data_IF_159670732788
#
_entry.id   IF_159670732788
#
_cell.length_a   1.000
_cell.length_b   1.000
_cell.length_c   1.000
_cell.angle_alpha   90.00
_cell.angle_beta   90.00
_cell.angle_gamma   90.00
#
_symmetry.space_group_name_H-M   'P 1'
#
loop_
_entity.id
_entity.type
_entity.pdbx_description
1 polymer ?
#
# COMPACT_ATOMS: atom_id res chain seq x y z
N UNK A 1 30.92 -13.79 7.73
CA UNK A 1 29.35 -13.09 7.69
C UNK A 1 29.28 -11.59 7.39
N UNK A 2 30.38 -10.71 7.94
CA UNK A 2 30.37 -9.65 7.37
C UNK A 2 30.18 -9.28 5.98
N UNK A 3 31.22 -10.10 5.73
CA UNK A 3 31.41 -9.44 3.68
C UNK A 3 30.35 -9.43 3.01
N UNK A 4 29.09 -10.47 3.34
CA UNK A 4 27.60 -10.20 2.65
C UNK A 4 26.94 -9.23 3.29
N UNK A 5 26.96 -8.74 4.92
CA UNK A 5 26.19 -8.18 5.55
C UNK A 5 26.13 -6.58 4.67
N UNK A 6 27.64 -6.75 4.43
CA UNK A 6 28.50 -4.71 4.15
C UNK A 6 28.14 -5.30 2.61
N UNK A 7 27.74 -6.21 1.88
CA UNK A 7 27.49 -5.89 0.28
C UNK A 7 26.07 -5.78 0.52
N UNK A 8 25.12 -6.06 1.22
CA UNK A 8 23.81 -5.78 1.77
C UNK A 8 23.23 -4.27 1.85
N UNK A 9 24.37 -3.68 2.95
CA UNK A 9 24.60 -2.76 3.34
C UNK A 9 24.45 -1.26 1.69
N UNK A 10 25.64 -2.11 1.08
CA UNK A 10 25.69 -0.99 -0.27
C UNK A 10 24.54 -0.92 -0.74
N UNK A 11 23.94 -2.13 -1.46
CA UNK A 11 23.17 -2.41 -1.91
C UNK A 11 21.69 -1.32 -1.65
N UNK A 12 21.47 -1.93 -0.21
CA UNK A 12 20.07 -0.34 0.25
C UNK A 12 20.55 0.72 0.18
N UNK A 13 21.66 1.24 0.09
CA UNK A 13 22.29 2.57 -0.19
C UNK A 13 22.21 2.95 -1.78
N UNK A 14 22.41 1.67 -2.40
CA UNK A 14 21.99 2.04 -3.99
C UNK A 14 20.84 2.29 -4.26
N UNK A 15 19.97 1.64 -3.50
CA UNK A 15 18.71 1.36 -4.13
C UNK A 15 17.86 2.89 -3.75
N UNK A 16 18.07 3.37 -2.34
CA UNK A 16 17.42 4.63 -1.94
C UNK A 16 18.05 5.89 -3.07
N UNK A 17 19.00 5.58 -3.38
CA UNK A 17 19.83 6.53 -4.43
C UNK A 17 18.99 6.81 -5.33
N UNK A 18 18.34 5.06 -6.01
CA UNK A 18 17.66 5.24 -7.35
C UNK A 18 16.01 5.92 -7.12
N UNK A 19 15.58 5.11 -5.77
CA UNK A 19 14.41 5.58 -5.74
C UNK A 19 14.21 7.51 -5.09
N UNK A 20 15.10 7.53 -4.76
CA UNK A 20 15.16 9.17 -4.34
C UNK A 20 15.31 9.91 -5.75
N UNK A 21 16.21 9.62 -6.84
CA UNK A 21 16.33 10.26 -7.98
C UNK A 21 14.84 10.00 -8.80
N UNK A 22 14.31 8.79 -8.56
CA UNK A 22 12.90 8.63 -9.07
C UNK A 22 12.19 10.02 -8.29
N UNK A 23 11.65 9.76 -7.46
CA UNK A 23 10.99 10.11 -6.60
C UNK A 23 10.98 12.11 -7.12
N UNK A 24 12.42 12.27 -6.91
CA UNK A 24 12.90 13.83 -6.45
C UNK A 24 11.87 14.74 -7.38
N UNK A 25 11.83 14.43 -8.85
CA UNK A 25 11.32 15.23 -9.85
C UNK A 25 10.28 15.80 -9.83
N UNK A 26 9.11 14.64 -9.11
CA UNK A 26 7.41 14.72 -8.80
C UNK A 26 7.02 14.73 -7.62
N UNK A 27 8.35 14.77 -6.89
CA UNK A 27 8.04 14.56 -5.32
C UNK A 27 6.81 15.66 -4.64
N UNK A 28 6.80 16.61 -4.69
CA UNK A 28 5.65 17.82 -4.77
C UNK A 28 4.18 17.00 -5.15
N UNK A 29 4.43 16.42 -6.68
CA UNK A 29 3.04 16.78 -7.29
C UNK A 29 2.88 15.00 -6.47
N UNK A 30 3.38 13.78 -5.99
CA UNK A 30 2.92 13.13 -5.44
C UNK A 30 2.90 13.58 -4.17
N UNK A 31 3.40 14.33 -3.47
CA UNK A 31 2.58 14.61 -1.68
C UNK A 31 1.39 15.43 -2.17
N UNK A 32 1.12 16.51 -2.86
CA UNK A 32 -0.01 17.33 -2.77
C UNK A 32 -1.25 15.94 -3.25
N UNK A 33 -0.89 15.56 -4.27
CA UNK A 33 -1.63 13.96 -4.68
C UNK A 33 -2.07 13.27 -3.41
N UNK A 34 -1.35 12.52 -2.80
CA UNK A 34 -1.35 11.74 -1.46
C UNK A 34 -1.94 12.69 -0.85
N UNK A 35 -1.53 13.48 -0.33
CA UNK A 35 -2.00 14.40 0.96
C UNK A 35 -4.44 14.41 0.86
N UNK A 36 -4.25 15.35 -0.35
CA UNK A 36 -5.95 15.76 -1.07
C UNK A 36 -6.29 14.80 -1.23
N UNK A 37 -5.74 13.43 -1.96
CA UNK A 37 -6.60 12.27 -1.92
C UNK A 37 -6.71 11.19 -0.77
N UNK A 38 -6.14 11.17 0.16
CA UNK A 38 -6.23 10.48 1.11
C UNK A 38 -7.19 11.00 2.36
N UNK A 39 -7.38 12.69 2.49
CA UNK A 39 -8.32 13.14 3.13
C UNK A 39 -9.67 12.94 1.54
N UNK A 40 -9.51 12.95 1.18
CA UNK A 40 -10.61 12.75 0.48
C UNK A 40 -11.59 11.22 0.54
N UNK A 41 -10.96 10.33 0.39
CA UNK A 41 -10.90 8.69 0.28
C UNK A 41 -11.14 8.48 2.03
N UNK A 42 -10.17 9.07 2.69
CA UNK A 42 -10.96 8.63 3.96
C UNK A 42 -12.32 9.50 4.34
N UNK A 43 -12.80 10.40 3.87
CA UNK A 43 -13.90 11.04 4.43
C UNK A 43 -14.88 10.45 3.36
N UNK A 44 -15.26 10.04 2.57
CA UNK A 44 -15.40 9.00 1.68
C UNK A 44 -16.18 7.65 2.19
N UNK A 45 -15.26 6.77 2.59
CA UNK A 45 -15.04 5.63 3.30
C UNK A 45 -16.01 6.00 4.78
N UNK A 46 -15.48 6.94 5.43
CA UNK A 46 -16.36 7.21 6.70
C UNK A 46 -17.60 7.52 6.21
N UNK A 47 -17.93 8.49 5.50
CA UNK A 47 -19.26 8.53 5.29
C UNK A 47 -20.05 7.04 5.06
N UNK A 48 -20.23 7.08 4.00
CA UNK A 48 -20.57 5.79 3.56
C UNK A 48 -20.61 4.85 4.15
N UNK A 49 -19.40 4.56 5.31
CA UNK A 49 -19.68 3.38 6.27
C UNK A 49 -20.59 4.31 7.76
N UNK A 50 -20.51 5.53 7.90
CA UNK A 50 -21.54 5.80 9.03
C UNK A 50 -23.13 5.41 8.25
N UNK A 51 -23.19 6.19 6.82
CA UNK A 51 -24.38 6.08 6.14
C UNK A 51 -25.20 4.51 6.25
N UNK A 52 -23.93 3.16 5.97
CA UNK A 52 -24.35 2.22 5.97
C UNK A 52 -24.90 1.99 7.45
N UNK A 53 -23.97 2.26 8.64
CA UNK A 53 -24.26 1.91 10.26
C UNK A 53 -25.84 2.32 10.18
N UNK A 54 -25.91 3.79 9.83
CA UNK A 54 -26.79 4.25 10.67
C UNK A 54 -28.72 3.62 9.44
N UNK A 55 -28.08 3.15 8.35
CA UNK A 55 -29.52 2.53 7.66
C UNK A 55 -29.38 1.29 8.16
N UNK A 56 -28.20 0.13 8.68
CA UNK A 56 -28.68 -0.81 9.07
C UNK A 56 -29.44 -1.14 10.28
N UNK A 57 -29.12 -0.05 11.19
CA UNK A 57 -29.83 0.51 12.69
C UNK A 57 -31.09 0.68 12.70
N UNK A 58 -31.40 1.54 11.50
CA UNK A 58 -33.10 1.70 10.97
C UNK A 58 -34.00 0.84 10.98
N UNK A 59 -33.26 0.04 10.09
CA UNK A 59 -33.73 -1.72 9.95
C UNK A 59 -34.33 -2.13 10.73
N UNK A 60 -33.16 -2.34 11.98
CA UNK A 60 -33.00 -3.58 12.77
C UNK A 60 -33.97 -2.66 13.95
N UNK A 61 -34.62 -1.78 13.94
CA UNK A 61 -35.85 -0.62 14.88
C UNK A 61 -34.40 -0.53 16.03
N UNK A 62 -33.20 -0.41 15.90
CA UNK A 62 -31.83 0.14 17.39
C UNK A 62 -31.53 1.23 17.05
N UNK A 63 -31.49 2.17 18.34
CA UNK A 63 -30.80 3.55 18.25
C UNK A 63 -29.54 3.34 18.21
N UNK A 64 -28.61 2.04 19.06
CA UNK A 64 -27.32 1.63 18.73
C UNK A 64 -26.86 0.60 18.83
N UNK A 65 -25.92 0.42 18.44
CA UNK A 65 -25.07 -0.83 18.58
C UNK A 65 -24.35 -1.21 19.86
N UNK A 66 -25.13 -1.96 20.02
CA UNK A 66 -24.65 -3.10 21.57
C UNK A 66 -23.64 -3.95 21.19
N UNK A 67 -22.69 -4.41 22.45
CA UNK A 67 -22.85 -5.95 22.29
C UNK A 67 -22.99 -7.15 22.20
N UNK A 68 -24.44 -7.14 22.27
CA UNK A 68 -25.24 -8.13 22.53
C UNK A 68 -25.80 -7.89 21.19
N UNK A 69 -25.83 -7.12 20.38
CA UNK A 69 -26.55 -7.04 18.92
C UNK A 69 -25.57 -6.62 17.86
N UNK A 70 -24.54 -6.76 18.62
CA UNK A 70 -23.30 -6.82 17.29
C UNK A 70 -23.28 -7.66 16.26
N UNK A 71 -23.06 -8.87 16.49
CA UNK A 71 -23.55 -10.00 16.12
C UNK A 71 -25.15 -10.04 15.00
N UNK A 72 -25.53 -9.46 15.42
CA UNK A 72 -27.16 -9.48 14.48
C UNK A 72 -26.78 -8.65 13.95
N UNK A 73 -26.44 -7.49 13.92
CA UNK A 73 -26.47 -6.43 13.18
C UNK A 73 -25.68 -6.67 12.36
N UNK A 74 -24.32 -6.92 12.50
CA UNK A 74 -23.38 -7.63 11.09
C UNK A 74 -23.00 -8.62 10.46
N UNK A 75 -24.14 -9.59 10.58
CA UNK A 75 -24.10 -10.63 9.87
C UNK A 75 -26.06 -10.38 9.53
N UNK A 76 -26.34 -9.60 9.70
CA UNK A 76 -27.61 -9.17 8.96
C UNK A 76 -28.06 -9.04 6.96
N UNK A 77 -28.03 -9.66 6.55
CA UNK A 77 -27.46 -9.91 4.83
C UNK A 77 -27.71 -8.59 4.42
N UNK A 78 -28.83 -7.29 4.25
CA UNK A 78 -28.09 -6.43 4.06
C UNK A 78 -26.92 -5.65 4.57
N UNK A 79 -26.98 -5.79 5.70
CA UNK A 79 -25.58 -4.73 6.41
C UNK A 79 -23.91 -5.64 5.54
N UNK A 80 -24.18 -7.17 5.25
CA UNK A 80 -23.09 -7.84 4.62
C UNK A 80 -23.22 -6.92 3.10
N UNK A 81 -24.22 -6.49 2.60
CA UNK A 81 -24.13 -6.08 1.21
C UNK A 81 -23.69 -4.87 1.08
N UNK A 82 -24.22 -3.77 2.20
CA UNK A 82 -23.72 -2.49 2.20
C UNK A 82 -22.13 -2.53 2.60
N UNK A 83 -21.45 -3.43 3.60
CA UNK A 83 -20.05 -3.71 4.07
C UNK A 83 -19.44 -4.18 2.34
N UNK A 84 -19.74 -5.24 1.77
CA UNK A 84 -19.28 -5.21 0.55
C UNK A 84 -19.39 -4.16 -0.53
N UNK A 85 -20.12 -3.40 -0.39
CA UNK A 85 -20.40 -2.26 -0.74
C UNK A 85 -19.08 -1.43 -1.23
N UNK A 86 -18.94 -1.04 0.57
CA UNK A 86 -17.72 0.21 0.66
C UNK A 86 -16.53 -0.66 0.71
N UNK A 87 -16.72 -1.89 0.37
CA UNK A 87 -15.26 -2.80 0.41
C UNK A 87 -14.71 -2.33 -1.06
N UNK A 88 -16.10 -2.72 -2.05
CA UNK A 88 -15.40 -2.21 -3.25
C UNK A 88 -15.26 -1.11 -3.92
N UNK A 89 -16.12 -0.08 -3.54
CA UNK A 89 -15.36 1.49 -3.37
C UNK A 89 -13.91 1.57 -2.61
N UNK A 90 -13.47 1.35 -1.68
CA UNK A 90 -12.71 1.09 -1.18
C UNK A 90 -11.51 0.62 -2.03
N UNK A 91 -11.80 -0.24 -2.29
CA UNK A 91 -10.54 -1.39 -3.21
C UNK A 91 -10.53 -0.61 -4.66
N UNK A 92 -11.52 -0.22 -5.25
CA UNK A 92 -11.44 0.69 -6.41
C UNK A 92 -10.54 2.30 -6.06
N UNK A 93 -10.46 3.05 -4.86
CA UNK A 93 -9.93 3.79 -4.63
C UNK A 93 -8.45 3.23 -4.16
N UNK A 94 -8.12 2.06 -4.12
CA UNK A 94 -6.51 1.86 -3.80
C UNK A 94 -6.47 1.21 -5.05
N UNK A 95 -6.81 1.05 -6.23
CA UNK A 95 -6.65 1.01 -7.58
C UNK A 95 -6.05 2.05 -8.06
N UNK A 96 -6.79 2.92 -8.10
CA UNK A 96 -6.78 4.52 -8.33
C UNK A 96 -5.24 5.26 -7.93
N UNK A 97 -5.64 4.91 -6.69
CA UNK A 97 -4.17 6.05 -6.07
C UNK A 97 -3.41 5.23 -6.46
N UNK A 98 -2.67 3.77 -6.40
CA UNK A 98 -1.93 3.16 -7.31
C UNK A 98 -1.63 3.66 -9.29
N UNK A 99 -2.29 3.37 -9.76
CA UNK A 99 -2.29 4.22 -11.12
C UNK A 99 -1.99 5.80 -11.20
N UNK A 100 -2.39 6.34 -10.32
CA UNK A 100 -1.86 7.68 -10.29
C UNK A 100 -0.64 8.11 -9.55
N UNK A 101 -0.54 7.34 -8.98
CA UNK A 101 1.36 7.11 -8.20
C UNK A 101 2.52 6.48 -9.56
N UNK A 102 1.99 5.39 -9.59
CA UNK A 102 2.41 4.82 -10.64
C UNK A 102 3.05 5.95 -12.15
N UNK A 103 1.95 6.59 -12.60
CA UNK A 103 1.98 7.70 -13.48
C UNK A 103 3.01 8.36 -13.55
N UNK A 104 3.12 9.00 -12.13
CA UNK A 104 4.15 10.25 -11.81
C UNK A 104 5.51 9.22 -11.76
N UNK A 105 5.37 8.02 -11.14
CA UNK A 105 7.10 7.14 -10.83
C UNK A 105 7.55 7.26 -12.75
N UNK A 106 6.41 7.00 -13.94
CA UNK A 106 7.02 6.37 -15.20
C UNK A 106 7.45 8.04 -15.73
N UNK A 107 6.26 9.36 -15.46
CA UNK A 107 6.59 10.48 -15.75
C UNK A 107 8.25 11.17 -15.29
N UNK A 108 8.33 10.56 -14.17
CA UNK A 108 9.88 11.07 -13.64
C UNK A 108 11.01 10.31 -13.75
N UNK A 109 10.79 8.93 -14.84
CA UNK A 109 11.70 7.90 -15.05
C UNK A 109 12.26 8.16 -16.57
N UNK A 110 10.85 9.14 -17.59
CA UNK A 110 10.67 9.81 -18.55
C UNK A 110 11.59 11.20 -18.66
N UNK A 111 12.00 11.62 -17.21
CA UNK A 111 12.02 13.04 -17.01
C UNK A 111 11.65 13.92 -17.43
N UNK A 112 10.64 14.08 -17.59
CA UNK A 112 8.91 14.65 -17.14
C UNK A 112 8.79 14.70 -16.15
N UNK A 113 7.89 16.59 -16.43
CA UNK A 113 6.76 17.06 -14.61
C UNK A 113 5.55 16.41 -15.59
N UNK A 114 5.02 16.13 -14.27
CA UNK A 114 3.48 15.57 -14.25
C UNK A 114 2.91 16.79 -13.50
N UNK A 115 1.12 16.93 -13.54
CA UNK A 115 0.73 18.20 -12.79
C UNK A 115 -0.52 17.29 -12.04
N UNK A 116 -0.92 17.23 -10.47
CA UNK A 116 -1.63 16.72 -10.04
C UNK A 116 -3.47 16.28 -11.00
N UNK A 117 -3.54 17.48 -11.98
CA UNK A 117 -4.78 16.67 -12.68
C UNK A 117 -4.60 15.67 -13.03
N UNK A 118 -3.25 15.44 -14.16
CA UNK A 118 -2.92 14.70 -14.90
C UNK A 118 -2.66 12.82 -14.58
N UNK A 119 -2.24 13.27 -12.75
CA UNK A 119 -2.47 12.37 -12.61
C UNK A 119 -3.35 11.36 -11.95
N UNK A 120 -4.47 12.38 -11.60
CA UNK A 120 -5.45 11.96 -11.38
C UNK A 120 -6.49 11.53 -12.80
N UNK A 121 -6.20 11.95 -13.26
CA UNK A 121 -6.63 11.38 -14.91
C UNK A 121 -6.07 10.23 -15.07
N UNK A 122 -4.68 9.78 -15.31
CA UNK A 122 -4.37 8.90 -15.45
C UNK A 122 -4.34 7.43 -14.12
N UNK A 123 -5.19 8.19 -12.98
CA UNK A 123 -5.51 7.01 -12.31
C UNK A 123 -6.89 6.91 -12.84
N UNK A 124 -7.91 7.46 -12.77
CA UNK A 124 -8.77 7.32 -13.41
C UNK A 124 -9.07 6.76 -14.29
N UNK A 125 -8.39 6.69 -15.81
CA UNK A 125 -8.47 6.04 -16.68
C UNK A 125 -7.69 4.64 -16.54
N UNK A 126 -6.52 4.54 -15.83
CA UNK A 126 -5.95 3.54 -15.78
C UNK A 126 -6.80 2.22 -15.12
N UNK A 127 -7.60 2.76 -13.67
CA UNK A 127 -8.60 2.25 -12.94
C UNK A 127 -9.58 1.37 -13.67
N UNK A 128 -10.36 2.51 -14.79
CA UNK A 128 -11.43 2.05 -15.31
C UNK A 128 -10.64 1.06 -16.47
N UNK A 129 -9.84 1.14 -16.95
CA UNK A 129 -9.61 0.05 -17.72
C UNK A 129 -8.94 -0.91 -17.46
N UNK A 130 -8.29 -0.82 -16.14
CA UNK A 130 -7.92 -2.37 -15.33
C UNK A 130 -9.41 -2.77 -14.81
N UNK A 131 -10.83 -2.17 -14.55
CA UNK A 131 -11.82 -2.89 -14.09
C UNK A 131 -12.59 -3.50 -15.40
N UNK A 132 -12.68 -2.79 -16.80
CA UNK A 132 -13.25 -3.01 -17.68
C UNK A 132 -12.39 -4.60 -18.44
N UNK A 133 -11.39 -4.63 -18.58
CA UNK A 133 -10.98 -5.90 -18.60
C UNK A 133 -11.09 -7.03 -17.67
N UNK A 134 -11.45 -6.91 -16.64
CA UNK A 134 -10.47 -7.91 -15.54
C UNK A 134 -12.50 -7.64 -14.53
N UNK A 135 -13.61 -7.56 -14.93
CA UNK A 135 -14.76 -7.33 -13.95
C UNK A 135 -15.29 -8.08 -12.79
N UNK A 136 -14.50 -9.16 -13.12
CA UNK A 136 -14.63 -10.15 -11.43
C UNK A 136 -13.59 -10.44 -10.89
N UNK A 137 -11.94 -10.36 -11.66
CA UNK A 137 -11.20 -10.48 -11.28
C UNK A 137 -9.95 -8.97 -10.73
N UNK A 138 -10.34 -8.15 -10.70
CA UNK A 138 -9.41 -6.75 -9.74
C UNK A 138 -9.99 -6.09 -8.85
N UNK A 139 -11.31 -7.15 -8.11
CA UNK A 139 -11.71 -6.81 -6.65
C UNK A 139 -10.55 -7.78 -5.88
N UNK A 140 -10.62 -9.23 -6.36
CA UNK A 140 -9.59 -10.37 -5.65
C UNK A 140 -8.82 -10.07 -5.69
N UNK A 141 -8.01 -9.14 -6.91
CA UNK A 141 -6.56 -8.95 -6.87
C UNK A 141 -5.66 -7.54 -6.17
N UNK A 142 -6.89 -6.77 -5.80
CA UNK A 142 -6.57 -5.90 -4.76
C UNK A 142 -6.99 -6.56 -3.28
N UNK A 143 -7.94 -6.90 -3.01
CA UNK A 143 -7.77 -7.92 -2.15
C UNK A 143 -6.32 -8.89 -1.47
N UNK A 144 -5.99 -9.29 -2.48
CA UNK A 144 -4.64 -9.89 -2.41
C UNK A 144 -4.05 -9.21 -2.14
N UNK A 145 -3.67 -8.44 -2.71
CA UNK A 145 -2.34 -7.21 -2.64
C UNK A 145 -2.31 -6.48 -1.25
N UNK A 146 -3.49 -5.98 -1.26
CA UNK A 146 -4.04 -4.85 0.57
C UNK A 146 -3.56 -5.41 1.20
N UNK A 147 -3.21 -6.25 2.06
CA UNK A 147 -2.38 -6.39 3.86
C UNK A 147 -0.99 -5.73 3.06
N UNK A 148 -0.23 -6.30 2.36
CA UNK A 148 1.00 -5.48 1.93
C UNK A 148 1.38 -4.13 1.58
N UNK A 149 0.42 -4.17 0.56
CA UNK A 149 0.65 -2.41 -0.21
C UNK A 149 0.11 -1.17 0.73
N UNK A 150 -1.02 -1.59 2.05
CA UNK A 150 -1.40 -0.71 2.97
C UNK A 150 -1.14 -1.24 4.65
N UNK A 151 -0.11 -1.94 4.46
CA UNK A 151 0.15 -2.58 6.25
C UNK A 151 0.50 -1.50 6.71
N UNK A 152 0.73 0.24 6.75
CA UNK A 152 0.83 0.98 7.69
C UNK A 152 -0.76 1.07 7.75
N UNK A 153 -1.39 1.57 6.64
CA UNK A 153 -3.41 2.11 6.84
C UNK A 153 -4.20 1.21 7.79
N UNK A 154 -3.81 -0.49 7.29
CA UNK A 154 -4.58 -1.01 7.92
C UNK A 154 -4.53 -1.41 9.32
N UNK A 155 -3.05 -1.34 10.01
CA UNK A 155 -2.84 -1.08 11.45
C UNK A 155 -3.12 0.11 12.06
N UNK A 156 -2.78 0.94 11.16
CA UNK A 156 -3.57 2.37 11.81
C UNK A 156 -5.33 2.10 11.95
N UNK A 157 -5.96 1.80 10.72
CA UNK A 157 -7.24 1.90 10.89
C UNK A 157 -7.78 0.95 11.74
N UNK A 158 -7.44 -0.16 11.67
CA UNK A 158 -7.61 -1.22 12.96
C UNK A 158 -7.50 -0.09 14.36
N UNK A 159 -6.57 0.63 14.73
CA UNK A 159 -6.51 0.79 16.18
C UNK A 159 -7.28 2.36 16.50
N UNK A 160 -7.67 2.65 15.28
CA UNK A 160 -8.62 3.68 15.42
C UNK A 160 -10.31 3.56 14.57
N UNK A 161 -10.46 2.23 14.83
CA UNK A 161 -11.96 2.20 14.45
C UNK A 161 -12.75 0.82 15.48
N UNK A 162 -13.11 1.19 16.33
CA UNK A 162 -13.52 0.17 17.88
C UNK A 162 -14.31 -0.68 17.22
N UNK A 163 -14.67 -1.26 16.49
CA UNK A 163 -15.66 -1.92 15.56
C UNK A 163 -14.49 -2.97 15.06
N UNK A 164 -13.46 -2.35 14.29
CA UNK A 164 -12.28 -3.34 13.56
C UNK A 164 -12.00 -3.88 14.99
N UNK A 165 -11.30 -3.39 15.73
CA UNK A 165 -10.39 -3.56 17.19
C UNK A 165 -11.55 -4.46 17.89
N UNK A 166 -12.11 -4.41 17.82
CA UNK A 166 -13.06 -6.03 18.86
C UNK A 166 -13.17 -7.15 17.92
N UNK A 167 -13.87 -6.75 16.82
CA UNK A 167 -13.88 -7.63 15.66
C UNK A 167 -12.56 -8.46 15.36
N UNK A 168 -11.76 -7.86 15.16
CA UNK A 168 -10.28 -8.43 15.26
C UNK A 168 -9.44 -9.57 16.86
N UNK A 169 -9.75 -8.60 17.64
CA UNK A 169 -9.98 -9.32 18.99
C UNK A 169 -10.27 -10.62 19.37
N UNK A 170 -12.16 -10.54 18.97
CA UNK A 170 -12.59 -11.70 18.75
C UNK A 170 -12.00 -13.15 17.99
N UNK A 171 -11.43 -12.30 16.85
CA UNK A 171 -10.91 -13.53 15.80
C UNK A 171 -9.69 -14.02 16.07
N UNK A 172 -9.07 -13.41 17.01
CA UNK A 172 -7.45 -13.99 17.32
C UNK A 172 -7.78 -14.57 18.71
N UNK A 173 -8.76 -14.31 19.53
CA UNK A 173 -9.16 -15.23 20.62
C UNK A 173 -9.84 -16.37 20.41
N UNK A 174 -10.74 -16.60 19.07
CA UNK A 174 -11.07 -17.96 18.74
C UNK A 174 -10.03 -18.75 18.78
N UNK A 175 -8.77 -18.55 18.41
CA UNK A 175 -7.37 -19.48 18.38
C UNK A 175 -6.90 -20.18 19.37
N UNK A 176 -7.16 -21.37 19.37
CA UNK A 176 -6.19 -21.99 20.92
C UNK A 176 -5.00 -21.34 21.52
N UNK A 177 -4.19 -21.30 20.41
CA UNK A 177 -2.66 -20.62 20.64
C UNK A 177 -2.46 -18.88 20.20
N UNK A 178 -1.93 -18.09 20.63
CA UNK A 178 -1.89 -16.74 20.21
C UNK A 178 -0.33 -16.64 19.24
N UNK A 179 0.52 -18.17 18.50
CA UNK A 179 1.32 -17.91 17.64
C UNK A 179 0.50 -17.98 16.47
N UNK A 180 -0.52 -18.95 16.19
CA UNK A 180 -0.91 -19.16 15.42
C UNK A 180 -1.54 -18.10 14.65
N UNK A 181 -2.33 -16.95 14.94
CA UNK A 181 -3.03 -15.67 14.41
C UNK A 181 -1.69 -15.09 13.87
N UNK A 182 -0.16 -14.88 14.09
CA UNK A 182 0.69 -13.90 14.09
C UNK A 182 1.54 -14.77 12.88
N UNK A 183 1.55 -16.19 12.80
CA UNK A 183 1.75 -16.82 11.89
C UNK A 183 0.90 -16.52 10.34
N UNK A 184 -0.24 -16.75 10.22
CA UNK A 184 -1.56 -16.96 9.72
C UNK A 184 -1.19 -14.80 8.90
N UNK A 185 -0.90 -14.01 10.03
CA UNK A 185 -0.20 -13.02 9.92
C UNK A 185 0.65 -12.49 8.98
N UNK A 186 1.74 -13.28 9.34
CA UNK A 186 3.07 -13.21 8.29
C UNK A 186 2.53 -14.19 6.58
N UNK A 187 1.72 -15.08 6.89
CA UNK A 187 1.72 -15.74 5.55
C UNK A 187 0.95 -15.15 4.57
N UNK A 188 -0.03 -14.40 5.73
CA UNK A 188 -0.90 -13.07 4.49
C UNK A 188 -0.23 -12.09 3.77
N UNK A 189 1.04 -11.73 4.30
CA UNK A 189 1.55 -10.71 4.31
C UNK A 189 2.36 -10.87 3.06
N UNK A 190 3.04 -12.21 3.17
CA UNK A 190 4.13 -12.93 2.23
C UNK A 190 3.04 -13.24 0.82
N UNK A 191 1.76 -13.93 0.80
CA UNK A 191 1.09 -14.27 -0.25
C UNK A 191 0.61 -12.97 -1.05
N UNK A 192 0.55 -12.10 -0.01
CA UNK A 192 -0.13 -10.31 -0.71
C UNK A 192 1.05 -9.37 -1.23
N UNK A 193 2.45 -10.19 -0.80
CA UNK A 193 3.56 -9.60 -1.51
C UNK A 193 3.89 -10.08 -3.27
N UNK A 194 3.33 -11.36 -3.03
CA UNK A 194 3.17 -11.96 -4.61
C UNK A 194 2.40 -11.72 -5.85
N UNK A 195 1.50 -10.98 -4.91
CA UNK A 195 0.19 -10.17 -6.00
C UNK A 195 0.67 -9.26 -6.03
N UNK A 196 1.08 -8.46 -5.26
CA UNK A 196 1.31 -6.58 -4.87
C UNK A 196 2.78 -6.87 -6.41
N UNK A 197 3.69 -7.92 -6.15
CA UNK A 197 4.78 -7.62 -7.38
C UNK A 197 4.37 -7.88 -8.62
N UNK A 198 2.89 -8.29 -9.23
CA UNK A 198 2.80 -8.49 -10.64
C UNK A 198 1.97 -7.35 -10.80
N UNK A 199 1.48 -6.18 -9.63
CA UNK A 199 0.84 -4.80 -10.11
C UNK A 199 1.42 -4.04 -11.69
N UNK A 200 2.61 -3.96 -11.15
CA UNK A 200 3.49 -2.89 -12.44
C UNK A 200 3.60 -3.43 -13.50
N UNK A 201 4.05 -5.09 -13.73
CA UNK A 201 3.76 -5.11 -14.80
C UNK A 201 2.22 -5.49 -15.38
N UNK A 202 1.31 -5.86 -14.95
CA UNK A 202 -0.14 -5.92 -15.22
C UNK A 202 -0.88 -4.24 -15.57
N UNK A 203 -0.42 -3.35 -14.86
CA UNK A 203 -0.62 -1.95 -15.36
C UNK A 203 0.14 -1.46 -16.36
N UNK A 204 1.14 -1.82 -16.54
CA UNK A 204 2.66 -1.17 -17.36
C UNK A 204 2.55 -1.98 -18.54
N UNK A 205 2.45 -3.35 -18.81
CA UNK A 205 2.75 -3.97 -19.52
C UNK A 205 1.21 -4.78 -20.39
N UNK A 206 1.10 -4.28 -21.41
CA UNK A 206 -0.11 -4.73 -22.13
C UNK A 206 0.40 -6.19 -22.75
N UNK A 207 0.86 -7.11 -22.39
CA UNK A 207 1.43 -8.53 -22.63
C UNK A 207 0.67 -9.41 -22.42
N UNK A 208 0.12 -10.44 -23.44
CA UNK A 208 -0.80 -11.50 -22.63
C UNK A 208 -0.16 -12.45 -21.52
N UNK A 209 -1.32 -12.88 -20.27
CA UNK A 209 -1.20 -12.87 -19.36
C UNK A 209 -0.07 -14.09 -18.55
N UNK A 210 0.01 -15.18 -19.35
CA UNK A 210 1.02 -16.24 -19.34
C UNK A 210 2.41 -16.23 -19.62
N UNK A 211 2.95 -14.99 -20.16
CA UNK A 211 4.09 -13.98 -20.58
C UNK A 211 4.72 -13.14 -19.40
N UNK A 212 3.46 -12.59 -18.55
CA UNK A 212 3.92 -12.33 -17.18
C UNK A 212 4.38 -12.55 -16.17
N UNK A 213 3.09 -13.69 -15.73
CA UNK A 213 3.26 -14.55 -15.00
C UNK A 213 4.83 -15.56 -14.90
N UNK A 214 5.73 -15.83 -16.49
CA UNK A 214 6.62 -16.59 -16.52
C UNK A 214 7.96 -15.49 -16.19
N UNK A 215 7.87 -14.34 -16.47
CA UNK A 215 8.49 -13.13 -16.57
C UNK A 215 8.96 -13.01 -15.06
N UNK A 216 7.67 -12.90 -14.33
CA UNK A 216 7.71 -12.29 -12.66
C UNK A 216 8.38 -13.80 -12.55
N UNK A 217 7.94 -14.84 -12.22
CA UNK A 217 8.65 -16.12 -11.86
C UNK A 217 9.84 -16.40 -12.54
N UNK A 218 10.19 -15.83 -13.38
CA UNK A 218 12.14 -16.06 -13.66
C UNK A 218 12.36 -15.16 -13.21
N UNK A 219 12.28 -14.06 -12.78
CA UNK A 219 12.98 -12.86 -11.74
C UNK A 219 12.70 -12.80 -10.18
N UNK A 220 11.82 -13.19 -10.13
CA UNK A 220 11.55 -13.85 -8.29
C UNK A 220 12.65 -15.10 -7.74
N UNK A 221 12.35 -16.10 -8.41
CA UNK A 221 13.17 -17.76 -8.52
C UNK A 221 14.12 -17.49 -7.97
N UNK A 222 15.27 -16.63 -8.54
CA UNK A 222 16.81 -16.00 -8.37
C UNK A 222 16.81 -15.23 -7.12
N UNK A 223 15.84 -14.05 -6.59
CA UNK A 223 16.00 -13.21 -5.70
C UNK A 223 15.06 -13.21 -4.75
N UNK A 224 13.76 -13.38 -4.60
CA UNK A 224 12.84 -13.37 -3.62
C UNK A 224 12.84 -12.82 -2.71
N UNK A 225 13.38 -13.42 -1.95
CA UNK A 225 13.80 -13.81 -0.49
C UNK A 225 14.76 -12.20 -0.11
N UNK A 226 15.74 -11.86 -1.14
CA UNK A 226 16.33 -11.07 -1.00
C UNK A 226 15.93 -9.36 -1.17
N UNK A 227 14.80 -9.46 -2.23
CA UNK A 227 14.13 -8.32 -2.38
C UNK A 227 13.22 -8.35 -1.35
N UNK A 228 12.33 -9.14 -1.26
CA UNK A 228 11.46 -9.09 -0.23
C UNK A 228 11.88 -8.38 1.55
N UNK A 229 13.03 -9.29 1.74
CA UNK A 229 13.56 -8.78 3.27
C UNK A 229 13.84 -7.59 2.75
N UNK A 230 14.56 -6.36 1.93
CA UNK A 230 15.01 -5.02 1.88
C UNK A 230 13.31 -4.59 1.77
N UNK A 231 12.78 -4.93 1.15
CA UNK A 231 11.55 -3.99 1.22
C UNK A 231 10.61 -4.12 2.95
N UNK A 232 10.55 -5.53 3.10
CA UNK A 232 9.81 -5.56 4.73
C UNK A 232 10.87 -4.59 5.32
N UNK A 233 12.19 -4.67 5.59
CA UNK A 233 13.02 -3.83 6.30
C UNK A 233 12.69 -2.40 6.32
N UNK A 234 12.52 -1.92 4.68
CA UNK A 234 11.81 -0.74 4.62
C UNK A 234 10.75 -0.32 5.42
N UNK A 235 9.88 -1.08 4.92
CA UNK A 235 8.24 -0.83 5.75
C UNK A 235 8.11 -1.07 7.10
N UNK A 236 8.89 -1.79 7.71
CA UNK A 236 9.53 -1.48 9.19
C UNK A 236 10.14 -0.62 9.97
N UNK A 237 10.93 -0.06 8.89
CA UNK A 237 12.02 1.36 9.24
C UNK A 237 10.68 2.79 9.27
N UNK A 238 9.85 2.76 8.55
CA UNK A 238 9.44 3.96 8.29
C UNK A 238 8.45 3.37 8.84
N UNK A 239 8.04 2.45 9.71
CA UNK A 239 7.11 2.20 10.78
C UNK A 239 7.42 2.69 12.11
N UNK A 240 8.56 1.96 12.15
CA UNK A 240 9.75 2.73 13.23
C UNK A 240 9.94 4.03 13.03
N UNK A 241 10.23 4.60 12.25
CA UNK A 241 10.21 6.22 12.19
C UNK A 241 9.06 7.50 12.74
N UNK A 242 7.84 6.92 11.85
CA UNK A 242 6.49 7.35 12.63
C UNK A 242 6.29 6.57 13.82
N UNK A 243 6.58 5.50 14.42
CA UNK A 243 6.33 5.26 15.68
C UNK A 243 6.72 6.52 16.49
N UNK A 244 8.22 6.46 16.75
CA UNK A 244 9.55 7.23 17.15
C UNK A 244 8.57 9.08 16.99
N UNK A 245 8.26 9.37 16.09
CA UNK A 245 7.82 10.41 15.80
C UNK A 245 6.04 10.85 16.47
N UNK A 246 5.87 9.40 16.66
CA UNK A 246 4.05 9.51 17.47
C UNK A 246 4.74 9.96 19.00
N UNK A 247 6.08 9.22 19.43
CA UNK A 247 5.78 9.43 20.78
C UNK A 247 7.23 10.67 21.29
N UNK A 248 7.56 11.36 19.98
CA UNK A 248 8.02 12.94 20.29
C UNK A 248 6.91 13.66 20.45
N UNK A 249 5.90 13.57 19.36
CA UNK A 249 4.89 14.98 19.00
C UNK A 249 3.97 14.56 20.73
N UNK A 250 3.46 13.19 21.21
CA UNK A 250 2.58 12.55 21.98
C UNK A 250 3.15 13.16 23.47
N UNK A 251 4.56 13.16 23.46
CA UNK A 251 5.41 13.89 24.66
C UNK A 251 4.99 15.27 24.58
N UNK A 252 5.55 16.04 23.34
CA UNK A 252 5.08 17.56 23.21
C UNK A 252 3.99 18.18 24.20
N UNK A 253 3.11 17.24 23.24
CA UNK A 253 1.38 17.79 23.79
C UNK A 253 1.10 17.49 25.17
N UNK A 254 1.86 16.50 26.04
CA UNK A 254 1.40 16.01 27.08
C UNK A 254 2.46 17.32 27.96
N UNK A 255 3.81 17.67 27.38
CA UNK A 255 4.33 18.55 28.00
C UNK A 255 3.51 20.15 28.27
N UNK A 256 2.96 20.43 26.81
CA UNK A 256 2.46 21.38 26.49
C UNK A 256 1.10 21.70 27.12
N UNK A 257 0.16 20.64 27.49
CA UNK A 257 -0.94 20.85 28.05
C UNK A 257 -0.53 21.00 29.45
N UNK A 258 0.38 20.38 30.25
CA UNK A 258 1.04 20.71 31.76
C UNK A 258 1.39 22.27 31.82
N UNK A 259 2.35 23.02 30.77
CA UNK A 259 2.96 23.62 31.09
C UNK A 259 1.05 25.17 30.94
N UNK A 260 0.38 24.90 30.10
CA UNK A 260 -0.35 26.14 29.56
C UNK A 260 -1.90 26.01 29.61
N UNK A 261 -2.28 24.68 30.45
CA UNK A 261 -3.66 24.50 30.54
C UNK A 261 -3.60 24.34 32.28
N UNK A 262 -4.94 24.63 32.53
CA UNK A 262 -5.33 24.19 34.33
C UNK A 262 -5.50 22.57 34.00
N UNK A 263 -5.43 22.65 35.38
CA UNK A 263 -5.66 20.89 35.82
C UNK A 263 -6.77 20.80 34.87
N UNK A 264 -8.02 20.48 35.28
CA UNK A 264 -9.28 20.75 34.81
C UNK A 264 -9.24 20.30 33.27
N UNK A 265 -8.37 21.09 32.28
CA UNK A 265 -8.64 21.29 31.19
C UNK A 265 -7.29 20.39 30.20
N UNK A 266 -6.50 19.63 31.02
CA UNK A 266 -5.21 19.05 30.53
C UNK A 266 -5.76 17.89 30.36
N UNK A 267 -6.31 17.29 30.66
CA UNK A 267 -6.71 15.80 30.61
C UNK A 267 -7.65 15.78 28.54
N UNK A 268 -8.95 16.79 28.68
CA UNK A 268 -9.52 16.95 27.56
C UNK A 268 -8.23 17.54 26.55
N UNK A 269 -7.49 18.38 26.53
CA UNK A 269 -6.33 18.84 26.12
C UNK A 269 -5.63 17.59 25.18
N UNK A 270 -5.16 16.75 26.06
CA UNK A 270 -4.31 15.82 25.10
C UNK A 270 -4.95 14.78 24.46
N UNK A 271 -6.44 14.81 24.81
CA UNK A 271 -7.20 13.85 24.45
C UNK A 271 -7.40 14.52 22.29
N UNK A 272 -7.49 15.87 22.60
CA UNK A 272 -7.87 16.41 21.46
C UNK A 272 -6.38 16.80 20.58
N UNK A 273 -5.32 16.96 21.10
CA UNK A 273 -4.37 17.23 20.46
C UNK A 273 -3.69 15.94 20.05
N UNK A 274 -3.71 15.10 21.31
CA UNK A 274 -3.45 13.69 21.11
C UNK A 274 -3.77 12.70 19.81
N UNK A 275 -5.36 13.09 19.77
CA UNK A 275 -6.20 12.50 18.68
C UNK A 275 -5.28 13.09 17.28
N UNK A 276 -5.13 14.25 17.32
CA UNK A 276 -4.77 15.07 16.02
C UNK A 276 -3.54 14.44 15.83
N UNK A 277 -2.39 14.29 16.78
CA UNK A 277 -1.24 14.19 16.71
C UNK A 277 -1.21 12.17 16.20
N UNK A 278 -2.13 11.30 16.83
CA UNK A 278 -2.46 10.44 16.03
C UNK A 278 -3.25 10.13 14.57
N UNK A 279 -4.24 11.22 14.28
CA UNK A 279 -4.13 11.08 12.87
C UNK A 279 -3.46 11.78 11.87
N UNK A 280 -2.61 12.58 12.31
CA UNK A 280 -1.41 12.99 11.56
C UNK A 280 -0.50 11.49 11.11
N UNK A 281 -0.18 11.37 12.41
CA UNK A 281 0.92 10.12 11.91
C UNK A 281 0.96 9.06 11.69
N UNK A 282 -0.63 8.67 11.33
CA UNK A 282 -1.10 7.84 10.66
C UNK A 282 -1.38 7.71 8.94
N UNK A 283 -1.83 9.24 8.71
CA UNK A 283 -1.72 9.74 7.73
C UNK A 283 -0.48 9.69 6.96
N UNK A 284 0.75 10.73 7.64
CA UNK A 284 1.98 10.51 6.92
C UNK A 284 2.43 9.20 6.79
N UNK A 285 2.28 8.31 8.00
CA UNK A 285 2.94 6.95 7.72
C UNK A 285 2.60 5.87 6.61
N UNK A 286 1.29 6.30 6.51
CA UNK A 286 0.38 5.00 5.23
C UNK A 286 0.72 5.59 3.91
N UNK A 287 1.08 7.00 3.85
CA UNK A 287 1.46 7.93 2.61
C UNK A 287 2.66 7.58 2.12
N UNK A 288 4.29 7.01 3.00
CA UNK A 288 5.14 7.28 3.05
C UNK A 288 5.01 5.46 2.66
N UNK A 289 4.58 4.68 3.60
CA UNK A 289 4.58 3.17 3.45
C UNK A 289 3.63 2.93 1.95
N UNK A 290 2.59 3.62 1.37
CA UNK A 290 2.12 3.35 0.22
C UNK A 290 3.44 3.48 -1.34
N UNK A 291 3.75 5.47 -0.91
CA UNK A 291 4.75 5.83 -1.78
C UNK A 291 5.71 4.65 -2.46
N UNK A 292 6.13 4.72 -1.16
CA UNK A 292 7.36 3.56 -0.68
C UNK A 292 7.27 2.71 -1.19
N UNK A 293 6.40 1.86 -0.99
CA UNK A 293 6.36 0.27 -1.98
C UNK A 293 5.63 0.08 -3.05
N UNK A 294 5.22 1.02 -3.48
CA UNK A 294 5.20 1.23 -4.91
C UNK A 294 6.14 1.31 -6.01
N UNK A 295 6.79 2.91 -5.54
CA UNK A 295 8.47 2.87 -5.77
C UNK A 295 9.10 1.93 -5.96
N UNK A 296 9.27 0.98 -4.84
CA UNK A 296 9.92 -0.22 -5.03
C UNK A 296 9.59 -1.21 -5.84
N UNK A 297 8.72 -1.19 -6.20
CA UNK A 297 7.75 -2.41 -6.88
C UNK A 297 8.09 -1.80 -8.34
N UNK A 298 8.06 -0.60 -8.96
CA UNK A 298 8.68 0.02 -10.04
C UNK A 298 10.16 -0.09 -10.55
N UNK A 299 10.83 0.43 -9.32
CA UNK A 299 12.17 -0.23 -9.64
C UNK A 299 12.24 -0.97 -10.02
N UNK A 300 12.05 -2.35 -9.49
CA UNK A 300 12.63 -3.76 -9.90
C UNK A 300 11.46 -4.19 -11.24
N UNK A 301 10.42 -3.89 -11.48
CA UNK A 301 9.90 -3.30 -13.19
C UNK A 301 10.68 -2.93 -13.92
N UNK A 302 11.18 -1.82 -13.81
CA UNK A 302 12.09 -1.18 -14.55
C UNK A 302 13.54 -2.19 -14.82
N UNK A 303 14.07 -2.62 -14.19
CA UNK A 303 15.46 -3.76 -13.65
C UNK A 303 14.97 -4.57 -14.48
N UNK A 304 13.65 -5.42 -14.47
CA UNK A 304 13.68 -6.77 -15.20
C UNK A 304 13.44 -6.33 -16.56
N UNK A 305 13.06 -5.05 -16.67
CA UNK A 305 12.76 -4.67 -18.45
C UNK A 305 14.06 -4.46 -19.00
N UNK A 306 14.67 -3.73 -18.29
CA UNK A 306 16.27 -3.82 -18.65
C UNK A 306 17.07 -4.83 -19.35
N UNK A 307 16.74 -6.31 -18.33
CA UNK A 307 17.46 -7.06 -18.94
C UNK A 307 16.51 -7.64 -19.68
N UNK A 308 15.66 -7.94 -20.09
CA UNK A 308 15.33 -8.66 -20.80
C UNK A 308 14.89 -7.95 -22.34
N UNK A 309 14.98 -6.27 -22.48
CA UNK A 309 16.09 -5.17 -23.40
C UNK A 309 17.71 -6.30 -24.14
N UNK A 310 18.69 -6.10 -22.88
CA UNK A 310 19.61 -6.39 -22.75
C UNK A 310 19.73 -8.13 -23.38
N UNK A 311 19.36 -8.79 -23.23
CA UNK A 311 19.35 -10.38 -23.24
C UNK A 311 18.26 -10.30 -24.84
N UNK A 312 17.46 -9.75 -25.13
CA UNK A 312 16.98 -9.62 -26.84
C UNK A 312 17.85 -9.01 -27.66
N UNK A 313 18.85 -8.11 -26.85
CA UNK A 313 19.82 -7.28 -28.03
C UNK A 313 21.05 -8.37 -28.23
N UNK A 314 21.35 -8.88 -27.07
CA UNK A 314 22.36 -10.01 -27.19
C UNK A 314 22.20 -11.18 -28.00
N UNK A 315 20.71 -12.00 -28.38
CA UNK A 315 20.26 -12.77 -28.77
C UNK A 315 20.36 -12.17 -30.15
N UNK A 316 19.69 -10.93 -30.41
CA UNK A 316 20.14 -10.58 -31.99
C UNK A 316 21.62 -10.05 -32.70
N UNK A 317 22.41 -10.22 -31.62
CA UNK A 317 24.40 -9.62 -31.51
C UNK A 317 24.68 -10.87 -31.85
N UNK A 318 24.15 -12.10 -31.78
CA UNK A 318 24.88 -13.29 -31.82
C UNK A 318 23.86 -14.24 -33.13
N UNK A 319 22.84 -13.96 -33.19
CA UNK A 319 22.06 -14.14 -34.74
C UNK A 319 22.59 -13.41 -35.74
N UNK A 320 23.12 -12.20 -35.25
CA UNK A 320 23.74 -11.47 -36.97
C UNK A 320 25.31 -12.21 -37.06
N UNK A 321 26.27 -12.46 -35.88
CA UNK A 321 27.45 -12.94 -35.89
C UNK A 321 27.55 -14.31 -36.46
N UNK A 322 26.63 -15.33 -36.60
CA UNK A 322 26.09 -16.73 -36.76
C UNK A 322 25.73 -16.33 -38.59
N UNK A 323 25.27 -14.86 -39.52
CA UNK A 323 24.78 -14.94 -39.91
C UNK A 323 26.08 -13.78 -41.02
N UNK A 324 27.30 -13.76 -40.26
CA UNK A 324 28.46 -13.04 -40.52
C UNK A 324 28.88 -14.07 -41.59
N UNK A 325 29.06 -13.96 -42.94
CA UNK A 325 30.63 -15.01 -43.39
C UNK A 325 31.98 -14.43 -42.62
N UNK A 326 32.01 -15.50 -42.14
CA UNK A 326 33.63 -15.76 -41.67
C UNK A 326 35.06 -15.36 -42.91
N UNK A 327 34.79 -13.66 -43.08
CA UNK A 327 35.77 -13.61 -43.94
C UNK A 327 36.98 -14.29 -43.81
N UNK A 328 37.30 -15.01 -44.80
CA UNK A 328 38.31 -15.61 -44.68
C UNK A 328 39.66 -14.97 -45.08
N UNK A 329 40.51 -15.48 -44.38
CA UNK A 329 42.34 -14.37 -44.18
C UNK A 329 42.82 -15.82 -44.45
#
# INVERSE_FOLDING_TARGET
MRKKAVKNAGMIRIYLNMAWKLLQKNLLSIVIFETVYRLFSSQLVSRLANAAINFSLKQLGTSYMTSENFNKIMLHPLTLLLIFGILLVFFFCMLFEIYAVMAALEASWKRKRISVPVMMLAGGRGAAQFVRARPWTWFLYMVASFPYLWLHSSYSAIRSMKLLQVSLTKIFNAFPAYWIPVVLTILLVAFSFVFSYTIPFRCMMTEKEKNTHLRVRQTLEKRVLRELGINVFFQVMIFLITWVLYLIFGTAVVAYAKLVKTPSTVVSTVIVYGDWVKSTMSLIGGAFGLVGSITYLYLIFIRSSRKATRRAGQRKSRARSWYAPSAVR
#
